data_IF_085867977097
#
_entry.id   IF_085867977097
#
_cell.length_a   1.000
_cell.length_b   1.000
_cell.length_c   1.000
_cell.angle_alpha   90.00
_cell.angle_beta   90.00
_cell.angle_gamma   90.00
#
_symmetry.space_group_name_H-M   'P 1'
#
loop_
_entity.id
_entity.type
_entity.pdbx_description
1 polymer ?
#
# COMPACT_ATOMS: atom_id res chain seq x y z
N UNK A 1 -24.98 19.04 37.75
CA UNK A 1 -23.45 19.45 37.22
C UNK A 1 -22.56 18.34 37.01
N UNK A 2 -22.75 17.29 35.62
CA UNK A 2 -21.68 16.10 35.69
C UNK A 2 -20.67 17.06 35.08
N UNK A 3 -19.67 16.93 36.06
CA UNK A 3 -18.38 17.36 35.54
C UNK A 3 -18.19 16.39 34.50
N UNK A 4 -17.72 16.28 32.87
CA UNK A 4 -17.29 15.32 31.96
C UNK A 4 -15.99 15.02 32.75
N UNK A 5 -15.98 13.85 32.64
CA UNK A 5 -14.37 13.36 33.04
C UNK A 5 -13.03 13.71 31.97
N UNK A 6 -12.14 14.82 32.17
CA UNK A 6 -11.38 14.91 31.15
C UNK A 6 -11.28 13.82 30.19
N UNK A 7 -10.93 13.84 28.87
CA UNK A 7 -10.33 12.69 28.04
C UNK A 7 -9.08 12.26 28.00
N UNK A 8 -8.99 11.35 28.79
CA UNK A 8 -7.64 10.87 28.46
C UNK A 8 -7.40 9.91 27.51
N UNK A 9 -6.30 10.15 27.01
CA UNK A 9 -5.71 9.20 25.84
C UNK A 9 -5.74 7.74 26.35
N UNK A 10 -6.36 6.73 25.57
CA UNK A 10 -6.05 5.05 25.90
C UNK A 10 -4.15 4.89 26.06
N UNK A 11 -4.13 3.67 26.13
CA UNK A 11 -2.89 3.13 26.87
C UNK A 11 -1.99 3.17 24.72
N UNK A 12 -2.84 2.39 24.23
CA UNK A 12 -2.52 2.49 22.60
C UNK A 12 -1.67 3.21 22.11
N UNK A 13 -2.89 4.40 22.30
CA UNK A 13 -2.11 6.04 21.44
C UNK A 13 -1.09 6.11 22.12
N UNK A 14 -1.15 6.47 23.75
CA UNK A 14 0.18 6.79 24.09
C UNK A 14 1.24 5.76 24.05
N UNK A 15 1.38 4.70 23.72
CA UNK A 15 2.43 3.67 23.05
C UNK A 15 2.76 3.97 22.03
N UNK A 16 2.22 4.01 21.10
CA UNK A 16 2.39 4.52 19.43
C UNK A 16 2.37 5.79 19.34
N UNK A 17 2.45 7.05 19.92
CA UNK A 17 2.86 8.25 20.21
C UNK A 17 4.60 8.25 20.69
N UNK A 18 5.03 7.45 21.76
CA UNK A 18 6.26 7.27 22.08
C UNK A 18 7.33 6.38 21.01
N UNK A 19 6.76 5.44 20.49
CA UNK A 19 7.22 4.97 19.51
C UNK A 19 7.74 5.69 18.33
N UNK A 20 6.52 6.68 18.10
CA UNK A 20 6.15 7.73 16.67
C UNK A 20 7.66 8.71 17.24
N UNK A 21 7.38 9.38 18.08
CA UNK A 21 8.45 10.38 18.87
C UNK A 21 10.10 9.76 18.70
N UNK A 22 10.10 8.69 19.39
CA UNK A 22 11.40 7.85 19.45
C UNK A 22 11.64 7.34 17.86
N UNK A 23 11.18 7.11 16.79
CA UNK A 23 11.43 7.23 15.59
C UNK A 23 12.25 8.22 14.71
N UNK A 24 11.20 9.45 14.97
CA UNK A 24 11.77 10.69 14.58
C UNK A 24 12.91 11.03 15.18
N UNK A 25 12.84 10.86 16.63
CA UNK A 25 14.61 11.28 17.08
C UNK A 25 15.66 10.77 16.65
N UNK A 26 15.31 9.21 16.70
CA UNK A 26 16.60 8.25 15.94
C UNK A 26 16.92 8.86 14.65
N UNK A 27 15.76 9.78 14.00
CA UNK A 27 16.04 9.85 12.29
C UNK A 27 16.50 11.31 12.36
N UNK A 28 16.40 12.30 13.03
CA UNK A 28 16.64 13.55 13.45
C UNK A 28 17.30 14.30 12.74
N UNK A 29 19.03 13.65 12.61
CA UNK A 29 19.87 13.92 11.77
C UNK A 29 19.60 13.93 10.38
N UNK A 30 18.48 13.03 9.31
CA UNK A 30 18.30 12.79 8.07
C UNK A 30 17.69 14.17 7.51
N UNK A 31 17.18 14.88 8.87
CA UNK A 31 15.78 15.59 8.11
C UNK A 31 16.46 17.29 8.49
N UNK A 32 15.94 18.30 7.59
CA UNK A 32 16.32 19.68 7.46
C UNK A 32 15.04 20.16 8.09
N UNK A 33 13.62 19.71 7.92
CA UNK A 33 12.30 20.49 8.54
C UNK A 33 11.39 19.28 8.59
N UNK A 34 10.18 20.03 9.41
CA UNK A 34 8.69 18.69 9.10
C UNK A 34 7.90 19.66 8.42
N UNK A 35 7.16 19.06 7.68
CA UNK A 35 6.10 19.83 6.53
C UNK A 35 4.61 19.29 7.40
N UNK A 36 4.21 19.98 7.64
CA UNK A 36 2.64 20.46 8.80
C UNK A 36 1.61 20.70 7.81
N UNK A 37 0.53 19.67 7.57
CA UNK A 37 -0.11 19.84 6.10
C UNK A 37 -1.73 19.85 6.73
N UNK A 38 -2.78 20.45 7.22
CA UNK A 38 -4.05 20.68 7.59
C UNK A 38 -5.29 21.05 7.01
N UNK A 39 -6.64 20.24 6.69
CA UNK A 39 -7.28 20.87 6.57
C UNK A 39 -8.84 21.29 7.22
N UNK A 40 -9.29 22.17 7.50
CA UNK A 40 -10.05 22.42 8.47
C UNK A 40 -11.11 23.04 7.90
N UNK A 41 -12.26 22.57 8.43
CA UNK A 41 -13.81 22.98 8.60
C UNK A 41 -13.50 24.08 9.59
N UNK A 42 -14.55 24.62 8.59
CA UNK A 42 -15.06 26.60 9.28
C UNK A 42 -16.69 26.72 9.28
N UNK A 43 -16.68 25.96 10.80
CA UNK A 43 -18.02 26.62 10.87
C UNK A 43 -18.50 27.82 12.25
N UNK A 44 -19.60 27.85 12.24
CA UNK A 44 -19.95 29.25 12.73
C UNK A 44 -18.79 29.96 13.86
N UNK A 45 -18.57 29.06 14.52
CA UNK A 45 -18.14 29.62 16.21
C UNK A 45 -16.78 28.00 16.14
N UNK A 46 -16.55 27.52 15.17
CA UNK A 46 -14.79 26.66 15.48
C UNK A 46 -14.49 26.27 13.92
N UNK A 47 -12.93 25.96 14.25
CA UNK A 47 -12.16 25.40 13.53
C UNK A 47 -12.06 23.99 13.85
N UNK A 48 -12.18 22.84 13.01
CA UNK A 48 -12.79 21.52 13.19
C UNK A 48 -11.47 20.68 12.33
N UNK A 49 -10.67 20.12 12.51
CA UNK A 49 -10.00 19.60 11.87
C UNK A 49 -10.57 18.01 10.98
N UNK A 50 -10.07 18.54 9.73
CA UNK A 50 -11.08 17.10 8.47
C UNK A 50 -9.93 16.18 8.72
N UNK A 51 -8.75 16.99 8.06
CA UNK A 51 -7.51 15.79 8.26
C UNK A 51 -5.81 16.36 7.97
N UNK A 52 -5.37 15.89 8.72
CA UNK A 52 -3.93 16.06 9.39
C UNK A 52 -2.85 15.22 8.48
N UNK A 53 -1.88 16.06 8.07
CA UNK A 53 -0.30 15.29 7.63
C UNK A 53 0.42 15.97 8.03
N UNK A 54 1.51 14.80 9.08
CA UNK A 54 2.79 15.20 9.52
C UNK A 54 4.24 14.77 8.78
N UNK A 55 5.18 15.17 8.13
CA UNK A 55 5.87 14.16 7.26
C UNK A 55 7.35 15.13 7.61
N UNK A 56 8.35 14.70 7.05
CA UNK A 56 9.77 15.12 7.02
C UNK A 56 10.40 15.08 6.39
N UNK A 57 10.68 16.05 6.00
CA UNK A 57 12.17 16.68 4.95
C UNK A 57 13.50 16.56 4.81
N UNK A 58 14.83 15.77 3.83
CA UNK A 58 15.42 15.71 3.69
C UNK A 58 16.10 17.23 3.62
N UNK A 59 17.26 17.19 4.14
CA UNK A 59 18.66 18.23 4.14
C UNK A 59 18.57 19.01 2.58
N UNK A 60 18.40 18.08 1.63
CA UNK A 60 18.39 18.73 0.45
C UNK A 60 17.20 18.90 -0.44
N UNK A 61 16.13 19.09 0.15
CA UNK A 61 15.36 19.49 -0.74
C UNK A 61 14.82 20.47 -0.95
N UNK A 62 14.08 20.85 -2.28
CA UNK A 62 13.76 22.33 -2.24
C UNK A 62 12.86 22.33 -1.57
N UNK A 63 12.76 24.18 -1.18
CA UNK A 63 11.75 24.82 -0.97
C UNK A 63 10.69 24.93 -1.08
N UNK A 64 9.73 24.17 -0.32
CA UNK A 64 8.44 23.44 -0.12
C UNK A 64 7.63 25.02 0.04
N UNK A 65 6.11 24.65 -0.84
CA UNK A 65 5.40 26.05 -1.15
C UNK A 65 4.59 26.18 0.18
N UNK A 66 5.09 26.69 0.92
CA UNK A 66 3.97 27.15 2.27
C UNK A 66 2.96 27.81 1.68
N UNK A 67 1.66 27.42 2.02
CA UNK A 67 0.32 28.13 1.83
C UNK A 67 -0.42 28.09 2.87
N UNK A 68 -1.46 29.23 2.90
CA UNK A 68 -2.43 29.16 3.58
C UNK A 68 -3.47 29.94 2.64
N UNK A 69 -5.16 29.15 2.55
CA UNK A 69 -5.55 29.05 1.96
C UNK A 69 -7.07 29.26 2.65
N UNK A 70 -7.49 30.71 2.72
CA UNK A 70 -8.91 30.56 3.68
C UNK A 70 -10.00 30.55 2.60
N UNK A 71 -11.25 29.80 2.29
CA UNK A 71 -12.24 29.97 2.04
C UNK A 71 -13.80 29.70 3.00
N UNK A 72 -14.45 30.33 2.29
CA UNK A 72 -15.91 30.70 3.17
C UNK A 72 -15.88 29.31 3.93
N UNK A 73 -15.66 27.96 4.07
CA UNK A 73 -16.14 26.45 4.79
C UNK A 73 -15.03 26.41 4.84
N UNK A 74 -13.51 26.23 4.55
CA UNK A 74 -12.37 25.48 4.71
C UNK A 74 -11.17 26.43 5.13
N UNK A 75 -10.49 25.23 5.55
CA UNK A 75 -8.85 26.25 5.56
C UNK A 75 -8.05 25.04 5.27
N UNK A 76 -7.22 25.11 4.47
CA UNK A 76 -6.04 24.59 4.35
C UNK A 76 -5.20 25.25 4.44
N UNK A 77 -4.40 24.54 5.11
CA UNK A 77 -2.71 25.45 5.82
C UNK A 77 -1.69 24.17 4.84
N UNK A 78 -0.83 24.76 4.74
CA UNK A 78 0.77 23.83 4.55
C UNK A 78 2.07 24.84 5.37
N UNK A 79 2.61 24.28 5.64
CA UNK A 79 3.65 25.02 6.53
C UNK A 79 5.12 24.41 7.07
N UNK A 80 6.27 24.83 6.33
CA UNK A 80 7.50 24.33 7.49
C UNK A 80 7.73 24.37 8.73
N UNK A 81 8.25 23.51 9.47
CA UNK A 81 8.28 23.66 10.94
C UNK A 81 9.52 23.39 11.24
N UNK A 82 10.41 23.39 12.50
CA UNK A 82 11.50 22.27 12.87
C UNK A 82 10.92 20.87 13.20
N UNK A 83 11.79 20.14 13.06
CA UNK A 83 11.77 19.33 13.67
C UNK A 83 11.50 18.59 15.33
N UNK A 84 11.91 19.85 15.99
CA UNK A 84 11.59 20.33 17.45
C UNK A 84 10.18 20.41 17.44
N UNK A 85 10.03 21.26 16.68
CA UNK A 85 8.58 22.15 16.48
C UNK A 85 7.47 20.87 16.21
N UNK A 86 8.07 19.99 15.21
CA UNK A 86 6.92 19.03 15.02
C UNK A 86 7.07 18.14 16.22
N UNK A 87 7.74 17.77 16.93
CA UNK A 87 7.69 16.48 17.71
C UNK A 87 6.39 17.29 19.16
N UNK A 88 6.86 18.77 19.25
CA UNK A 88 6.47 19.49 20.39
C UNK A 88 4.62 19.70 19.95
N UNK A 89 4.26 19.73 18.35
CA UNK A 89 3.23 20.03 17.90
C UNK A 89 2.21 18.22 18.14
N UNK A 90 3.26 17.48 17.91
CA UNK A 90 2.65 15.41 18.37
C UNK A 90 2.22 15.70 19.84
N UNK A 91 3.11 16.12 20.58
CA UNK A 91 2.69 15.49 21.91
C UNK A 91 1.66 16.92 22.15
N UNK A 92 1.77 18.23 21.68
CA UNK A 92 0.41 19.08 22.20
C UNK A 92 -0.51 18.70 21.58
N UNK A 93 -1.03 17.72 20.73
CA UNK A 93 -2.02 17.05 19.71
C UNK A 93 -2.51 16.26 21.30
N UNK A 94 -1.67 14.94 21.11
CA UNK A 94 -2.31 14.02 21.82
C UNK A 94 -2.67 13.92 23.10
N UNK A 95 -1.41 14.12 24.06
CA UNK A 95 -1.41 14.58 25.82
C UNK A 95 -1.81 16.38 26.06
N UNK A 96 -2.03 17.26 24.88
CA UNK A 96 -2.53 18.77 25.32
C UNK A 96 -4.19 19.07 24.70
N UNK A 97 -4.67 17.75 23.82
CA UNK A 97 -5.49 18.26 23.15
C UNK A 97 -5.63 19.30 21.93
N UNK A 98 -4.66 19.95 21.77
CA UNK A 98 -4.60 20.96 20.66
C UNK A 98 -3.63 21.02 19.43
N UNK A 99 -4.02 21.14 18.79
CA UNK A 99 -3.35 22.00 17.48
C UNK A 99 -2.93 23.12 17.52
N UNK A 100 -1.79 23.46 17.51
CA UNK A 100 -1.18 24.69 17.91
C UNK A 100 0.12 24.64 16.93
N UNK A 101 -0.27 26.16 15.72
CA UNK A 101 1.03 26.28 14.83
C UNK A 101 1.18 27.71 15.11
N UNK A 102 2.43 28.46 15.51
CA UNK A 102 2.26 29.64 15.94
C UNK A 102 2.18 30.78 14.85
N UNK A 103 1.25 31.72 14.99
CA UNK A 103 0.80 33.16 14.16
C UNK A 103 0.02 32.36 13.17
N UNK A 104 -0.26 30.93 12.76
CA UNK A 104 -1.37 30.21 11.84
C UNK A 104 -2.42 29.75 12.18
N UNK A 105 -2.40 29.09 13.41
CA UNK A 105 -3.98 28.40 13.99
C UNK A 105 -3.64 27.43 15.34
N UNK A 106 -4.83 28.03 16.04
CA UNK A 106 -4.84 27.34 17.62
C UNK A 106 -6.21 26.84 17.83
N UNK A 107 -6.48 25.54 17.62
CA UNK A 107 -7.51 24.57 17.50
C UNK A 107 -7.53 23.20 18.74
N UNK A 108 -9.27 23.47 18.90
CA UNK A 108 -8.89 21.97 19.60
C UNK A 108 -8.74 20.50 18.62
N UNK A 109 -8.00 19.49 19.79
CA UNK A 109 -8.05 18.64 19.01
C UNK A 109 -8.09 17.61 20.25
N UNK A 110 -9.21 16.29 19.91
CA UNK A 110 -9.31 15.21 20.37
C UNK A 110 -9.45 13.96 19.41
N UNK A 111 -7.77 12.92 19.54
CA UNK A 111 -7.84 11.85 18.17
C UNK A 111 -6.97 10.84 18.96
N UNK A 112 -7.23 9.84 18.25
CA UNK A 112 -6.30 8.14 19.17
C UNK A 112 -5.37 8.06 18.01
N UNK A 113 -4.27 7.11 18.53
CA UNK A 113 -3.41 6.54 17.38
C UNK A 113 -3.61 5.22 18.08
N UNK A 114 -3.74 4.44 16.62
CA UNK A 114 -3.52 2.70 16.27
C UNK A 114 -2.73 2.29 15.87
N UNK A 115 -2.55 2.76 14.80
CA UNK A 115 -1.57 2.24 13.71
C UNK A 115 0.43 3.17 13.39
N UNK A 116 1.05 2.03 13.61
CA UNK A 116 2.36 2.06 13.67
C UNK A 116 2.82 1.13 12.58
N UNK A 117 3.17 1.09 11.51
CA UNK A 117 3.58 0.44 10.39
C UNK A 117 4.95 0.69 9.48
N UNK A 118 5.53 -0.36 8.74
CA UNK A 118 7.07 0.24 7.88
C UNK A 118 6.09 -0.55 6.79
N UNK A 119 6.62 0.73 5.85
CA UNK A 119 6.02 0.71 4.65
C UNK A 119 7.38 0.70 3.86
N UNK A 120 7.68 -0.53 3.10
CA UNK A 120 8.64 -0.39 2.08
C UNK A 120 8.69 1.10 0.98
N UNK A 121 9.79 1.05 0.16
CA UNK A 121 9.71 1.99 -0.61
C UNK A 121 9.10 1.92 -1.77
N UNK A 122 8.13 3.03 -2.15
CA UNK A 122 7.24 2.72 -3.75
C UNK A 122 5.99 1.56 -3.26
N UNK A 123 6.05 1.61 -1.91
CA UNK A 123 4.50 1.20 -1.48
C UNK A 123 3.44 1.71 -1.45
N UNK A 124 2.43 1.54 -2.24
CA UNK A 124 1.38 2.55 -3.01
C UNK A 124 0.38 2.63 -1.27
N UNK A 125 0.56 2.11 -0.33
CA UNK A 125 -0.11 1.96 0.80
C UNK A 125 0.03 3.28 1.53
N UNK A 126 -1.30 3.88 2.02
CA UNK A 126 -1.47 5.04 2.97
C UNK A 126 -1.87 6.37 1.79
N UNK A 127 -2.25 7.34 2.14
CA UNK A 127 -2.63 8.63 1.27
C UNK A 127 -1.58 9.30 0.64
N UNK A 128 -0.59 9.59 2.11
CA UNK A 128 0.45 9.97 1.61
C UNK A 128 1.17 9.74 0.74
N UNK A 129 1.79 10.07 -0.40
CA UNK A 129 2.81 8.93 -1.09
C UNK A 129 4.36 9.31 -0.43
N UNK A 130 5.38 8.31 -0.66
CA UNK A 130 6.43 8.78 -0.36
C UNK A 130 6.92 7.64 -1.14
N UNK A 131 8.38 8.15 -1.89
CA UNK A 131 9.25 7.52 -2.53
C UNK A 131 10.43 6.97 -1.93
N UNK A 132 10.81 6.88 -0.54
CA UNK A 132 12.04 6.45 0.38
C UNK A 132 10.18 5.46 1.76
N UNK A 133 10.97 4.49 1.80
CA UNK A 133 10.90 3.32 3.25
C UNK A 133 10.48 4.53 3.87
N UNK A 134 9.10 4.38 4.42
CA UNK A 134 8.62 4.64 5.67
C UNK A 134 8.22 4.20 6.50
N UNK A 135 8.58 4.84 7.96
CA UNK A 135 7.18 4.36 9.22
C UNK A 135 6.19 5.63 9.20
N UNK A 136 4.96 4.46 9.52
CA UNK A 136 3.73 4.84 9.47
C UNK A 136 2.86 5.30 10.42
N UNK A 137 2.56 6.55 10.89
CA UNK A 137 1.39 6.18 12.16
C UNK A 137 0.37 7.03 11.79
N UNK A 138 -1.13 6.25 11.91
CA UNK A 138 -2.16 6.79 11.90
C UNK A 138 -3.05 6.73 12.96
N UNK A 139 -4.05 8.02 12.79
CA UNK A 139 -4.90 8.21 13.84
C UNK A 139 -6.42 8.96 12.85
N UNK A 140 -7.53 8.50 14.07
CA UNK A 140 -9.20 8.90 14.12
C UNK A 140 -9.22 9.92 15.29
N UNK A 141 -9.83 10.80 13.99
CA UNK A 141 -9.96 12.29 14.83
C UNK A 141 -11.20 12.10 15.38
N UNK A 142 -11.40 12.40 16.56
CA UNK A 142 -12.67 12.11 17.47
C UNK A 142 -13.99 13.03 16.68
N UNK A 143 -15.62 12.38 16.68
CA UNK A 143 -16.08 13.09 16.76
C UNK A 143 -16.35 14.38 16.85
N UNK A 144 -15.89 15.15 18.39
CA UNK A 144 -16.18 16.09 19.19
C UNK A 144 -15.15 17.32 18.37
N UNK A 145 -14.19 16.66 17.91
CA UNK A 145 -13.38 17.48 17.36
C UNK A 145 -13.00 17.22 15.97
N UNK A 146 -13.60 16.70 14.85
CA UNK A 146 -13.53 16.65 14.04
C UNK A 146 -14.12 17.41 12.50
N UNK A 147 -14.00 18.05 11.76
CA UNK A 147 -14.50 18.66 10.75
C UNK A 147 -14.89 17.82 9.25
N UNK A 148 -15.78 18.04 8.84
CA UNK A 148 -15.94 17.61 7.53
C UNK A 148 -15.59 18.19 6.30
N UNK A 149 -14.78 17.52 4.98
CA UNK A 149 -14.93 18.22 4.14
C UNK A 149 -16.34 18.46 3.44
N UNK A 150 -16.09 19.85 2.75
CA UNK A 150 -17.22 20.48 2.02
C UNK A 150 -17.21 19.95 0.60
N UNK A 151 -18.41 19.34 -0.16
CA UNK A 151 -18.29 19.02 -1.43
C UNK A 151 -18.99 20.26 -2.02
N UNK A 152 -18.90 21.24 -1.59
CA UNK A 152 -19.24 22.66 -2.26
C UNK A 152 -18.11 23.16 -3.22
N UNK A 153 -18.05 23.72 -4.16
CA UNK A 153 -16.87 24.60 -4.74
C UNK A 153 -16.17 25.28 -3.93
N UNK A 154 -15.24 25.21 -3.86
CA UNK A 154 -13.97 26.35 -2.64
C UNK A 154 -13.66 27.08 -3.91
N UNK A 155 -14.62 28.82 -3.78
CA UNK A 155 -14.23 29.78 -4.93
C UNK A 155 -13.56 31.12 -4.13
N UNK A 156 -12.62 31.47 -4.20
CA UNK A 156 -12.08 32.91 -3.79
C UNK A 156 -11.41 33.71 -4.94
N UNK A 157 -11.34 34.90 -4.58
CA UNK A 157 -10.54 35.68 -5.55
C UNK A 157 -8.84 35.86 -5.47
N UNK A 158 -8.70 35.19 -3.93
CA UNK A 158 -7.28 35.09 -3.46
C UNK A 158 -7.00 34.00 -3.85
N UNK A 159 -7.43 32.76 -3.96
CA UNK A 159 -7.20 31.27 -3.60
C UNK A 159 -7.12 30.76 -4.84
N UNK A 160 -7.05 29.59 -5.10
CA UNK A 160 -7.20 28.89 -6.59
C UNK A 160 -8.55 28.57 -6.06
N UNK A 161 -9.29 28.07 -7.65
CA UNK A 161 -10.62 27.22 -7.73
C UNK A 161 -10.35 25.90 -7.31
N UNK A 162 -11.10 25.13 -6.44
CA UNK A 162 -11.23 24.00 -6.57
C UNK A 162 -12.66 23.47 -6.39
N UNK A 163 -13.10 22.06 -7.08
CA UNK A 163 -14.53 21.76 -7.22
C UNK A 163 -15.21 21.31 -5.74
N UNK A 164 -14.38 20.52 -5.18
CA UNK A 164 -14.83 20.16 -3.95
C UNK A 164 -13.69 20.18 -2.97
N UNK A 165 -14.20 19.85 -1.35
CA UNK A 165 -12.91 19.85 -0.50
C UNK A 165 -11.86 18.48 -0.73
N UNK A 166 -12.22 17.37 -1.49
CA UNK A 166 -11.47 15.91 -1.54
C UNK A 166 -10.32 16.84 -3.17
N UNK A 167 -10.92 17.42 -3.88
CA UNK A 167 -9.60 18.05 -4.64
C UNK A 167 -8.89 18.80 -4.56
N UNK A 168 -9.74 19.88 -3.29
CA UNK A 168 -8.33 20.81 -2.99
C UNK A 168 -7.39 20.26 -2.06
N UNK A 169 -7.50 18.63 -0.88
CA UNK A 169 -6.71 17.70 -1.04
C UNK A 169 -5.96 17.38 -1.43
N UNK A 170 -5.89 16.58 -2.27
CA UNK A 170 -5.30 15.92 -3.23
C UNK A 170 -4.31 16.68 -4.13
N UNK A 171 -4.79 18.32 -4.36
CA UNK A 171 -3.95 18.96 -5.13
C UNK A 171 -3.16 19.42 -3.64
N UNK A 172 -3.63 20.26 -2.90
CA UNK A 172 -3.02 20.70 -1.97
C UNK A 172 -2.09 19.92 -0.85
N UNK A 173 -2.33 19.17 -0.46
CA UNK A 173 -1.28 18.25 0.53
C UNK A 173 -0.96 16.79 -0.32
N UNK A 174 -1.10 17.23 -1.71
CA UNK A 174 -0.37 15.84 -2.51
C UNK A 174 -0.59 14.64 -2.52
N UNK A 175 -1.62 14.25 -2.01
CA UNK A 175 -2.05 12.98 -1.83
C UNK A 175 -2.67 12.52 -2.66
N UNK A 176 -2.20 10.90 -2.78
CA UNK A 176 -2.46 9.75 -3.41
C UNK A 176 -4.03 9.33 -3.48
N UNK A 177 -5.07 9.98 -3.68
CA UNK A 177 -6.16 9.57 -3.10
C UNK A 177 -6.62 8.72 -4.92
N UNK A 178 -7.67 7.55 -4.12
CA UNK A 178 -8.04 7.05 -6.01
C UNK A 178 -8.88 7.99 -6.82
N UNK A 179 -9.78 8.05 -7.79
CA UNK A 179 -10.75 8.43 -8.46
C UNK A 179 -11.62 8.32 -7.93
N UNK A 180 -12.57 7.29 -7.63
CA UNK A 180 -13.03 7.34 -6.80
C UNK A 180 -13.66 7.58 -5.49
N UNK A 181 -12.65 8.47 -4.82
CA UNK A 181 -12.85 8.83 -3.96
C UNK A 181 -13.45 10.17 -3.48
N UNK A 182 -14.73 9.90 -3.06
CA UNK A 182 -15.71 11.02 -2.81
C UNK A 182 -15.69 11.59 -1.19
N UNK A 183 -14.85 11.02 -0.70
CA UNK A 183 -15.59 11.48 1.27
C UNK A 183 -14.09 10.57 1.49
N UNK A 184 -13.34 11.08 2.70
CA UNK A 184 -12.41 10.74 3.64
C UNK A 184 -12.15 11.17 4.73
N UNK A 185 -12.33 9.84 5.61
CA UNK A 185 -12.56 10.11 7.05
C UNK A 185 -11.73 10.73 7.59
N UNK A 186 -12.38 11.39 8.86
CA UNK A 186 -11.36 12.44 9.59
C UNK A 186 -10.54 11.87 10.16
N UNK A 187 -9.16 11.73 9.49
CA UNK A 187 -7.10 11.35 10.21
C UNK A 187 -6.47 12.21 10.42
N UNK A 188 -5.41 11.80 10.91
CA UNK A 188 -4.34 12.70 10.94
C UNK A 188 -3.27 11.08 10.95
N UNK A 189 -2.06 11.62 9.50
CA UNK A 189 -1.07 10.91 9.53
C UNK A 189 -0.16 10.86 9.88
N UNK A 190 0.84 10.31 10.12
CA UNK A 190 2.62 10.63 10.27
C UNK A 190 3.01 9.94 9.84
N UNK A 191 3.98 10.43 8.62
CA UNK A 191 5.00 10.15 7.74
C UNK A 191 6.51 10.08 8.41
N UNK A 192 6.70 9.02 8.80
CA UNK A 192 8.31 8.96 9.00
C UNK A 192 9.20 8.67 7.72
N UNK A 193 9.90 8.89 7.00
CA UNK A 193 10.51 8.56 5.83
C UNK A 193 12.01 8.40 6.12
N UNK A 194 12.28 7.40 5.97
CA UNK A 194 13.99 7.16 5.99
C UNK A 194 15.12 7.31 5.06
N UNK A 195 15.48 8.10 4.93
CA UNK A 195 16.64 8.72 4.05
C UNK A 195 17.95 7.62 3.64
N UNK A 196 18.09 7.00 4.68
CA UNK A 196 19.19 6.11 4.24
C UNK A 196 19.54 5.82 3.20
N UNK A 197 18.58 4.56 2.87
CA UNK A 197 18.80 4.09 1.38
C UNK A 197 17.66 3.79 0.82
N UNK A 198 17.00 3.58 -0.11
CA UNK A 198 16.03 2.79 -1.01
C UNK A 198 16.36 1.45 -1.80
N UNK A 199 15.54 0.97 -2.14
CA UNK A 199 15.50 -0.17 -3.50
C UNK A 199 14.76 0.27 -4.32
N UNK A 200 16.05 0.91 -5.63
CA UNK A 200 15.20 1.11 -6.80
C UNK A 200 14.56 -0.70 -7.37
N UNK A 201 15.28 -1.79 -7.49
CA UNK A 201 14.73 -2.80 -7.90
C UNK A 201 14.79 -4.17 -7.55
N UNK A 202 14.52 -5.12 -7.50
CA UNK A 202 14.91 -6.53 -7.29
C UNK A 202 14.95 -7.16 -9.07
N UNK A 203 15.69 -7.25 -9.75
CA UNK A 203 15.88 -8.35 -10.65
C UNK A 203 16.45 -9.51 -10.51
N UNK A 204 15.48 -10.20 -10.99
CA UNK A 204 15.35 -11.80 -11.24
C UNK A 204 15.68 -12.61 -12.40
N UNK A 205 17.12 -13.13 -12.42
CA UNK A 205 17.29 -13.40 -14.01
C UNK A 205 18.10 -15.28 -13.63
N UNK A 206 16.74 -16.48 -14.25
CA UNK A 206 17.00 -17.49 -13.72
C UNK A 206 17.63 -17.78 -12.37
N UNK A 207 18.62 -18.18 -11.70
CA UNK A 207 19.35 -18.22 -10.56
C UNK A 207 19.27 -17.40 -9.96
N UNK A 208 19.92 -16.62 -10.32
CA UNK A 208 20.30 -15.05 -9.84
C UNK A 208 19.36 -14.00 -9.42
N UNK A 209 19.65 -13.46 -8.34
CA UNK A 209 18.45 -12.23 -7.72
C UNK A 209 19.64 -10.98 -7.52
N UNK A 210 19.36 -10.15 -7.91
CA UNK A 210 20.20 -8.73 -8.00
C UNK A 210 18.99 -7.41 -7.55
N UNK A 211 19.41 -7.00 -6.16
CA UNK A 211 18.76 -5.51 -5.77
C UNK A 211 19.79 -4.34 -6.26
N UNK A 212 19.29 -3.05 -7.10
CA UNK A 212 19.96 -2.30 -6.81
C UNK A 212 19.09 -0.97 -5.66
N UNK A 213 20.02 -0.53 -5.32
CA UNK A 213 19.91 0.34 -4.22
C UNK A 213 20.11 1.84 -4.78
N UNK A 214 19.16 2.54 -4.30
CA UNK A 214 19.88 4.16 -4.48
C UNK A 214 20.23 4.32 -2.77
N UNK A 215 21.53 5.12 -2.87
CA UNK A 215 22.08 5.37 -1.60
C UNK A 215 21.81 6.94 -1.28
N UNK A 216 21.03 7.08 -0.18
CA UNK A 216 20.66 8.18 0.60
C UNK A 216 21.56 9.17 1.10
N UNK A 217 21.39 9.30 2.17
CA UNK A 217 22.80 9.63 3.00
C UNK A 217 23.65 8.90 3.38
N UNK A 218 23.35 7.83 2.94
CA UNK A 218 24.54 6.49 3.73
C UNK A 218 25.14 6.27 2.35
N UNK A 219 26.54 5.85 2.73
CA UNK A 219 27.54 5.12 1.41
C UNK A 219 27.10 3.54 1.91
N UNK A 220 28.03 2.93 0.87
CA UNK A 220 27.82 1.50 0.29
C UNK A 220 28.15 1.10 1.60
N UNK A 221 29.50 0.74 2.38
CA UNK A 221 29.77 0.36 3.95
C UNK A 221 28.92 0.61 4.62
N UNK A 222 27.87 1.19 4.92
CA UNK A 222 27.21 1.43 6.21
C UNK A 222 25.73 0.69 5.66
N UNK A 223 25.74 -0.24 4.68
CA UNK A 223 24.80 -1.22 4.20
C UNK A 223 25.46 -2.65 4.40
N UNK A 224 24.02 -3.35 4.70
CA UNK A 224 24.32 -4.69 3.73
C UNK A 224 23.09 -5.28 3.94
N UNK A 225 22.93 -6.24 2.83
CA UNK A 225 21.95 -6.96 2.26
C UNK A 225 21.74 -8.38 2.74
N UNK A 226 20.69 -8.59 2.83
CA UNK A 226 20.25 -9.84 3.31
C UNK A 226 19.18 -10.64 2.37
N UNK A 227 19.44 -11.79 1.99
CA UNK A 227 18.45 -12.60 1.06
C UNK A 227 17.81 -14.05 1.69
N UNK A 228 16.52 -14.38 1.07
CA UNK A 228 16.27 -15.61 1.35
C UNK A 228 15.62 -15.88 -0.05
N UNK A 229 15.52 -16.94 -0.45
CA UNK A 229 15.30 -17.55 -1.58
C UNK A 229 14.71 -18.98 -1.23
N UNK A 230 13.18 -19.16 -1.47
CA UNK A 230 13.27 -20.57 -1.65
C UNK A 230 12.68 -21.12 -3.36
N UNK A 231 13.12 -21.93 -3.80
CA UNK A 231 12.74 -22.28 -4.88
C UNK A 231 11.66 -23.96 -4.63
N UNK A 232 11.94 -24.45 -5.67
CA UNK A 232 10.98 -26.36 -5.32
C UNK A 232 11.27 -26.80 -4.46
N UNK A 233 13.16 -26.94 -4.56
CA UNK A 233 14.34 -27.97 -4.11
C UNK A 233 14.95 -27.54 -3.28
N UNK A 234 15.63 -26.30 -3.57
CA UNK A 234 16.55 -25.67 -2.93
C UNK A 234 16.13 -24.11 -1.97
N UNK A 235 16.54 -24.19 -0.74
CA UNK A 235 16.20 -23.07 -0.05
C UNK A 235 17.52 -22.17 0.26
N UNK A 236 17.86 -21.23 -0.02
CA UNK A 236 19.21 -20.81 0.69
C UNK A 236 18.69 -19.26 1.37
N UNK A 237 19.74 -19.01 1.79
CA UNK A 237 19.82 -17.83 2.70
C UNK A 237 21.26 -17.46 2.70
N UNK A 238 21.39 -16.03 2.32
CA UNK A 238 23.00 -15.70 2.67
C UNK A 238 23.35 -14.79 3.77
N UNK A 239 24.54 -14.99 3.97
CA UNK A 239 24.83 -13.89 5.10
C UNK A 239 24.65 -12.46 5.03
N UNK A 240 25.64 -11.98 6.04
CA UNK A 240 25.41 -10.41 5.64
C UNK A 240 26.78 -9.87 4.20
N UNK A 241 25.53 -9.55 3.50
CA UNK A 241 26.15 -9.15 2.06
C UNK A 241 26.42 -7.52 1.81
N UNK A 242 27.62 -7.23 1.48
CA UNK A 242 28.19 -6.01 1.24
C UNK A 242 28.01 -5.59 -0.31
N UNK A 243 27.19 -4.14 -0.63
CA UNK A 243 27.02 -3.89 -1.60
C UNK A 243 28.47 -3.57 -2.31
N UNK A 244 28.15 -3.74 -3.41
CA UNK A 244 29.37 -3.62 -4.81
C UNK A 244 28.55 -2.29 -5.47
N UNK A 245 29.37 -0.88 -5.00
CA UNK A 245 28.55 0.06 -5.05
C UNK A 245 27.41 0.54 -4.83
N UNK A 246 26.15 0.18 -5.54
CA UNK A 246 25.20 0.67 -5.01
C UNK A 246 24.14 -0.72 -5.71
N UNK A 247 25.07 -2.05 -5.43
CA UNK A 247 24.20 -3.14 -6.13
C UNK A 247 24.96 -4.33 -5.34
N UNK A 248 23.36 -5.70 -5.11
CA UNK A 248 24.28 -6.83 -4.77
C UNK A 248 23.53 -8.21 -5.37
N UNK A 249 24.06 -9.00 -5.72
CA UNK A 249 23.38 -10.05 -6.24
C UNK A 249 23.51 -11.20 -5.43
N UNK A 250 22.83 -12.33 -5.19
CA UNK A 250 22.43 -13.45 -4.49
C UNK A 250 22.36 -14.56 -5.50
N UNK A 251 23.34 -15.90 -5.41
CA UNK A 251 22.54 -16.97 -5.99
C UNK A 251 22.13 -17.86 -5.57
N UNK A 252 21.16 -18.31 -6.08
CA UNK A 252 19.73 -18.75 -5.50
C UNK A 252 19.99 -20.51 -5.46
N UNK A 253 20.86 -20.56 -6.63
CA UNK A 253 20.92 -21.97 -6.73
C UNK A 253 19.74 -22.56 -8.18
N UNK A 254 18.09 -22.30 -7.55
CA UNK A 254 17.15 -22.15 -8.85
C UNK A 254 16.64 -21.33 -8.60
N UNK A 255 15.54 -20.88 -9.56
CA UNK A 255 14.48 -19.94 -10.03
C UNK A 255 13.43 -19.71 -8.79
N UNK A 256 13.06 -18.77 -7.76
CA UNK A 256 12.64 -19.13 -6.72
C UNK A 256 10.89 -18.84 -6.85
N UNK A 257 10.33 -19.47 -6.00
CA UNK A 257 8.81 -19.18 -5.71
C UNK A 257 8.69 -17.85 -4.45
N UNK A 258 9.60 -18.36 -4.01
CA UNK A 258 9.73 -16.94 -2.93
C UNK A 258 11.25 -16.57 -2.71
N UNK A 259 11.60 -15.00 -2.81
CA UNK A 259 12.56 -14.60 -2.67
C UNK A 259 12.11 -12.85 -1.74
N UNK A 260 12.97 -12.80 -0.87
CA UNK A 260 12.73 -11.56 -0.21
C UNK A 260 14.27 -10.98 -0.01
N UNK A 261 14.50 -9.51 0.04
CA UNK A 261 15.70 -9.23 0.33
C UNK A 261 15.50 -7.52 1.10
N UNK A 262 16.43 -7.52 1.97
CA UNK A 262 16.29 -6.71 2.77
C UNK A 262 17.71 -5.64 2.93
N UNK A 263 17.57 -4.83 3.21
CA UNK A 263 18.70 -3.54 3.17
C UNK A 263 18.42 -3.20 4.62
N UNK A 264 19.69 -3.57 5.48
CA UNK A 264 19.92 -3.11 6.34
C UNK A 264 21.02 -2.12 7.01
N UNK A 265 20.93 -1.05 8.22
CA UNK A 265 21.86 -0.41 8.70
C UNK A 265 23.14 -1.54 9.50
N UNK A 266 24.42 -1.41 8.72
CA UNK A 266 25.52 -1.87 9.08
C UNK A 266 26.09 -1.41 11.02
N UNK A 267 25.29 0.00 11.31
CA UNK A 267 25.59 0.40 12.21
C UNK A 267 25.17 -0.03 13.21
N UNK A 268 23.52 -0.57 12.95
CA UNK A 268 22.86 -0.73 14.19
C UNK A 268 21.85 -2.28 13.98
N UNK A 269 22.14 -2.71 12.33
CA UNK A 269 20.93 -4.00 11.99
C UNK A 269 20.23 -3.34 12.01
N UNK A 270 19.45 -2.74 12.10
CA UNK A 270 18.07 -1.94 11.39
C UNK A 270 17.46 -1.88 9.94
N UNK A 271 16.51 -2.43 9.96
CA UNK A 271 15.50 -2.68 8.33
C UNK A 271 15.94 -1.46 8.04
N UNK A 272 15.88 -0.83 6.83
CA UNK A 272 16.43 0.18 6.22
C UNK A 272 15.33 -0.14 5.23
N UNK A 273 15.17 -1.06 4.27
CA UNK A 273 13.77 -0.95 3.23
C UNK A 273 13.77 -2.38 2.73
N UNK A 274 13.12 -2.75 2.42
CA UNK A 274 12.64 -4.32 1.69
C UNK A 274 11.88 -4.76 0.53
N UNK A 275 12.17 -5.59 -0.30
CA UNK A 275 11.78 -5.69 -1.82
C UNK A 275 11.44 -7.62 -1.46
N UNK A 276 10.40 -8.33 -2.05
CA UNK A 276 10.25 -9.68 -2.54
C UNK A 276 9.60 -9.77 -3.65
N UNK A 277 9.58 -11.19 -3.62
CA UNK A 277 8.42 -11.74 -4.16
C UNK A 277 8.38 -12.56 -4.25
N UNK A 278 7.12 -13.45 -4.04
CA UNK A 278 6.04 -14.66 -4.12
C UNK A 278 5.60 -15.08 -4.99
N UNK A 279 5.76 -16.38 -5.96
CA UNK A 279 5.02 -16.53 -6.69
C UNK A 279 3.47 -16.90 -6.59
N UNK A 280 3.02 -16.98 -5.07
CA UNK A 280 1.81 -17.16 -5.16
C UNK A 280 0.87 -15.90 -5.25
N UNK A 281 1.53 -14.73 -5.20
CA UNK A 281 1.09 -13.57 -5.56
C UNK A 281 1.62 -12.81 -6.89
N UNK A 282 1.43 -13.08 -7.82
CA UNK A 282 2.37 -12.58 -8.56
C UNK A 282 1.95 -11.56 -9.69
N UNK A 283 1.55 -10.47 -8.97
CA UNK A 283 1.49 -9.11 -8.86
C UNK A 283 2.85 -8.54 -9.09
N UNK A 284 3.06 -7.90 -10.44
CA UNK A 284 4.39 -7.21 -10.77
C UNK A 284 4.63 -6.11 -9.38
N UNK A 285 4.72 -6.23 -8.40
CA UNK A 285 4.95 -5.32 -7.40
C UNK A 285 6.09 -4.10 -7.52
N UNK A 286 5.77 -3.08 -7.84
CA UNK A 286 6.14 -1.99 -8.77
C UNK A 286 8.02 -2.37 -8.28
N UNK A 287 9.27 -1.92 -8.90
CA UNK A 287 10.51 -2.50 -8.96
C UNK A 287 10.77 -3.92 -9.09
N UNK A 288 9.80 -4.91 -9.13
CA UNK A 288 10.45 -6.25 -9.02
C UNK A 288 10.42 -6.54 -11.00
N UNK A 289 11.47 -7.16 -11.12
CA UNK A 289 11.42 -7.00 -12.78
C UNK A 289 12.03 -8.57 -12.90
N UNK A 290 11.63 -9.57 -13.60
CA UNK A 290 11.92 -10.92 -14.10
C UNK A 290 12.47 -10.80 -15.82
N UNK A 291 13.23 -10.58 -15.99
CA UNK A 291 14.07 -10.86 -17.04
C UNK A 291 13.55 -11.73 -18.40
N UNK A 292 13.48 -13.52 -17.55
CA UNK A 292 12.31 -13.97 -18.87
C UNK A 292 11.31 -14.83 -18.40
N UNK A 293 10.51 -13.65 -18.70
CA UNK A 293 9.34 -13.51 -18.40
C UNK A 293 8.38 -15.30 -19.08
N UNK A 294 8.77 -14.99 -20.55
CA UNK A 294 8.64 -15.91 -21.61
C UNK A 294 9.02 -17.39 -20.76
N UNK A 295 10.39 -17.36 -20.32
CA UNK A 295 10.76 -19.31 -20.01
C UNK A 295 9.70 -19.25 -18.99
N UNK A 296 9.42 -18.42 -17.53
CA UNK A 296 8.60 -18.59 -16.55
C UNK A 296 7.46 -19.34 -16.94
N UNK A 297 6.48 -18.11 -17.76
CA UNK A 297 5.28 -18.77 -18.41
C UNK A 297 5.01 -19.93 -18.97
N UNK A 298 6.14 -19.93 -19.99
CA UNK A 298 6.06 -21.92 -20.41
C UNK A 298 6.50 -22.54 -19.85
N UNK A 299 7.16 -22.38 -18.33
CA UNK A 299 7.23 -23.40 -17.21
C UNK A 299 6.10 -23.85 -16.70
N UNK A 300 5.34 -22.75 -16.20
CA UNK A 300 4.13 -22.64 -15.65
C UNK A 300 3.46 -23.43 -16.29
N UNK A 301 2.97 -22.93 -17.41
CA UNK A 301 2.04 -23.64 -18.64
C UNK A 301 2.60 -25.34 -18.80
N UNK A 302 3.83 -25.61 -18.70
CA UNK A 302 4.15 -26.71 -18.32
C UNK A 302 3.73 -27.96 -17.12
N UNK A 303 3.49 -26.87 -16.23
CA UNK A 303 3.57 -27.47 -15.58
C UNK A 303 1.91 -28.28 -14.64
N UNK A 304 0.97 -27.50 -15.86
CA UNK A 304 -0.21 -27.64 -16.26
C UNK A 304 -0.99 -26.83 -15.04
N UNK A 305 -2.66 -27.17 -14.74
CA UNK A 305 -3.16 -26.34 -13.82
C UNK A 305 -2.92 -26.79 -12.56
N UNK A 306 -3.03 -25.87 -11.54
CA UNK A 306 -3.22 -26.43 -10.31
C UNK A 306 -3.84 -25.18 -9.44
N UNK A 307 -3.57 -25.39 -7.87
CA UNK A 307 -4.50 -24.58 -6.51
C UNK A 307 -3.70 -23.14 -7.30
N UNK A 308 -3.29 -23.03 -8.23
CA UNK A 308 -2.53 -21.17 -8.06
C UNK A 308 -2.73 -21.15 -9.31
N UNK A 309 -2.94 -22.05 -10.70
CA UNK A 309 -3.01 -21.63 -12.30
C UNK A 309 -4.30 -21.91 -12.67
N UNK A 310 -5.11 -21.79 -13.63
CA UNK A 310 -5.99 -21.65 -14.40
C UNK A 310 -5.74 -21.27 -15.72
N UNK A 311 -6.08 -22.27 -16.79
CA UNK A 311 -5.81 -22.17 -18.46
C UNK A 311 -7.58 -21.71 -18.75
N UNK A 312 -7.30 -20.68 -19.61
CA UNK A 312 -8.84 -20.42 -20.47
C UNK A 312 -8.38 -20.44 -22.13
N UNK A 313 -8.60 -21.18 -22.60
CA UNK A 313 -8.50 -20.50 -24.10
C UNK A 313 -9.16 -19.70 -24.38
N UNK A 314 -10.39 -19.04 -24.59
CA UNK A 314 -11.12 -17.39 -24.41
C UNK A 314 -12.06 -17.56 -23.64
N UNK A 315 -12.24 -16.47 -23.02
CA UNK A 315 -13.33 -15.64 -22.44
C UNK A 315 -14.23 -15.56 -23.27
N UNK A 316 -15.58 -16.11 -23.60
CA UNK A 316 -16.35 -15.51 -25.02
C UNK A 316 -18.00 -15.72 -24.06
N UNK A 317 -19.09 -14.74 -24.90
CA UNK A 317 -20.31 -14.94 -24.17
C UNK A 317 -20.85 -16.31 -24.14
N UNK A 318 -21.26 -16.44 -22.37
CA UNK A 318 -21.60 -18.17 -22.08
C UNK A 318 -20.68 -18.28 -21.46
N UNK A 319 -19.59 -18.47 -20.83
CA UNK A 319 -18.64 -18.72 -20.13
C UNK A 319 -18.27 -17.98 -19.06
N UNK A 320 -18.05 -16.35 -19.29
CA UNK A 320 -17.86 -15.66 -18.44
C UNK A 320 -18.06 -15.89 -16.64
N UNK A 321 -19.03 -16.62 -16.35
CA UNK A 321 -19.50 -17.45 -15.12
C UNK A 321 -18.36 -18.00 -14.47
N UNK A 322 -18.14 -19.07 -15.26
CA UNK A 322 -17.02 -19.76 -14.81
C UNK A 322 -15.54 -18.86 -14.72
N UNK A 323 -15.24 -18.32 -15.38
CA UNK A 323 -14.00 -17.28 -15.39
C UNK A 323 -14.35 -16.57 -13.99
N UNK A 324 -15.83 -16.01 -13.62
CA UNK A 324 -15.71 -15.10 -12.14
C UNK A 324 -15.62 -16.27 -11.18
N UNK A 325 -16.42 -17.31 -11.36
CA UNK A 325 -16.05 -18.12 -10.54
C UNK A 325 -14.79 -18.76 -9.70
N UNK A 326 -13.45 -18.76 -11.38
CA UNK A 326 -12.05 -19.22 -10.86
C UNK A 326 -11.96 -17.77 -10.12
N UNK A 327 -11.77 -16.75 -10.24
CA UNK A 327 -11.73 -15.81 -9.36
C UNK A 327 -11.91 -15.46 -8.20
N UNK A 328 -13.42 -15.88 -7.83
CA UNK A 328 -13.89 -15.57 -6.68
C UNK A 328 -12.89 -17.11 -5.64
N UNK A 329 -13.13 -18.16 -6.06
CA UNK A 329 -12.11 -19.22 -6.03
C UNK A 329 -10.86 -19.12 -5.16
N UNK A 330 -10.13 -18.45 -6.28
CA UNK A 330 -8.47 -17.66 -5.75
C UNK A 330 -8.89 -17.01 -4.45
N UNK A 331 -9.34 -15.50 -5.01
CA UNK A 331 -9.73 -15.03 -3.85
C UNK A 331 -10.01 -15.31 -2.53
N UNK A 332 -10.68 -16.21 -2.21
CA UNK A 332 -10.91 -17.02 -0.69
C UNK A 332 -10.16 -17.93 -0.48
N UNK A 333 -8.81 -18.46 -1.27
CA UNK A 333 -7.89 -19.44 -1.05
C UNK A 333 -6.57 -18.39 -0.82
N UNK A 334 -5.50 -19.03 -1.57
CA UNK A 334 -4.23 -18.47 -1.43
C UNK A 334 -3.63 -17.29 -2.78
N UNK A 335 -4.80 -17.20 -3.58
CA UNK A 335 -4.53 -16.07 -4.92
C UNK A 335 -4.12 -17.22 -6.07
N UNK A 336 -3.81 -16.53 -7.35
CA UNK A 336 -3.42 -17.84 -8.09
C UNK A 336 -3.34 -16.35 -9.64
N UNK A 337 -2.95 -17.10 -10.85
CA UNK A 337 -3.08 -16.46 -11.87
C UNK A 337 -3.90 -17.35 -12.50
N UNK A 338 -4.72 -16.98 -13.85
CA UNK A 338 -5.36 -17.27 -15.02
C UNK A 338 -4.86 -16.92 -16.17
N UNK A 339 -4.44 -17.88 -17.12
CA UNK A 339 -3.77 -17.77 -18.32
C UNK A 339 -4.75 -17.79 -19.21
N UNK A 340 -5.19 -17.01 -20.48
CA UNK A 340 -5.87 -16.71 -21.08
C UNK A 340 -5.14 -16.49 -22.51
N UNK A 341 -5.67 -17.78 -23.43
CA UNK A 341 -4.89 -18.09 -24.48
C UNK A 341 -4.25 -19.51 -24.36
N UNK A 342 -4.43 -19.90 -23.53
CA UNK A 342 -3.65 -21.38 -23.16
C UNK A 342 -5.01 -22.30 -23.08
N UNK A 343 -4.92 -23.46 -24.19
CA UNK A 343 -5.83 -24.25 -23.18
C UNK A 343 -5.63 -25.45 -22.43
N UNK A 344 -6.89 -26.40 -22.05
CA UNK A 344 -6.68 -27.74 -21.14
C UNK A 344 -5.69 -28.38 -21.05
N UNK A 345 -5.17 -28.60 -22.59
CA UNK A 345 -3.34 -29.42 -22.47
C UNK A 345 -2.37 -28.75 -22.29
N UNK A 346 -2.73 -27.20 -21.98
CA UNK A 346 -1.28 -26.65 -21.87
C UNK A 346 -0.90 -25.59 -23.48
N UNK A 347 -1.27 -25.89 -24.55
CA UNK A 347 -1.36 -25.41 -25.59
C UNK A 347 -1.72 -23.83 -25.65
N UNK A 348 -0.57 -23.65 -26.13
CA UNK A 348 -0.94 -21.65 -25.95
C UNK A 348 -1.95 -21.42 -28.08
N UNK A 349 -3.04 -21.26 -27.35
CA UNK A 349 -3.93 -20.79 -28.60
C UNK A 349 -3.99 -19.24 -28.75
N UNK A 350 -3.41 -18.38 -27.62
CA UNK A 350 -3.41 -16.92 -27.91
C UNK A 350 -5.03 -16.72 -27.56
N UNK A 351 -4.95 -15.37 -27.35
CA UNK A 351 -6.74 -14.46 -27.30
C UNK A 351 -7.03 -13.89 -28.66
N UNK A 352 -8.24 -13.97 -28.95
CA UNK A 352 -9.13 -13.39 -29.35
C UNK A 352 -9.21 -11.69 -29.33
N UNK A 353 -9.19 -10.69 -30.53
CA UNK A 353 -9.45 -9.01 -29.37
C UNK A 353 -10.77 -8.98 -29.05
N UNK A 354 -11.55 -8.35 -28.06
CA UNK A 354 -12.21 -8.53 -27.27
C UNK A 354 -11.85 -8.69 -25.36
N UNK A 355 -10.49 -8.91 -24.69
CA UNK A 355 -10.52 -8.85 -23.64
C UNK A 355 -9.72 -7.57 -23.40
N UNK A 356 -10.24 -6.60 -22.87
CA UNK A 356 -9.98 -5.48 -22.08
C UNK A 356 -10.44 -5.37 -20.38
N UNK A 357 -9.65 -4.74 -19.98
CA UNK A 357 -9.28 -4.58 -18.49
C UNK A 357 -10.73 -4.20 -17.97
N UNK A 358 -11.42 -3.38 -18.54
CA UNK A 358 -12.80 -2.67 -18.46
C UNK A 358 -13.83 -3.66 -18.54
N UNK A 359 -13.82 -4.45 -19.47
CA UNK A 359 -15.04 -5.58 -19.54
C UNK A 359 -14.75 -6.48 -18.63
N UNK A 360 -13.86 -7.17 -18.13
CA UNK A 360 -13.16 -8.15 -16.93
C UNK A 360 -13.27 -7.73 -15.58
N UNK A 361 -13.24 -6.14 -15.84
CA UNK A 361 -13.48 -5.51 -13.92
C UNK A 361 -15.12 -5.32 -13.98
N UNK A 362 -15.81 -5.04 -14.92
CA UNK A 362 -17.12 -4.77 -14.77
C UNK A 362 -17.74 -5.99 -14.72
N UNK A 363 -17.50 -7.23 -15.09
CA UNK A 363 -18.00 -8.80 -14.84
C UNK A 363 -17.63 -9.35 -13.33
N UNK A 364 -16.24 -8.71 -12.94
CA UNK A 364 -16.13 -8.88 -11.23
C UNK A 364 -17.09 -8.06 -10.32
N UNK A 365 -16.91 -6.99 -10.94
CA UNK A 365 -17.51 -6.50 -9.74
C UNK A 365 -19.82 -6.39 -10.24
N UNK A 366 -19.71 -6.90 -11.16
CA UNK A 366 -21.32 -7.00 -11.38
C UNK A 366 -21.43 -8.13 -11.00
N UNK A 367 -20.63 -9.39 -10.86
CA UNK A 367 -21.16 -10.44 -10.12
C UNK A 367 -20.67 -11.03 -8.94
N UNK A 368 -19.35 -10.38 -7.92
CA UNK A 368 -18.94 -10.66 -6.69
C UNK A 368 -19.34 -9.76 -5.86
N UNK A 369 -19.52 -9.80 -4.18
CA UNK A 369 -19.25 -9.35 -3.26
C UNK A 369 -18.40 -9.60 -2.40
N UNK A 370 -17.55 -9.02 -1.99
CA UNK A 370 -17.26 -7.37 -2.27
C UNK A 370 -16.26 -7.79 -3.88
N UNK A 371 -16.09 -6.50 -4.55
CA UNK A 371 -15.38 -7.00 -5.80
C UNK A 371 -14.38 -7.20 -5.58
N UNK A 372 -13.51 -8.27 -6.23
CA UNK A 372 -12.43 -8.21 -6.38
C UNK A 372 -11.28 -7.71 -7.13
N UNK A 373 -10.06 -6.92 -6.63
CA UNK A 373 -9.45 -6.10 -7.41
C UNK A 373 -8.37 -6.73 -8.18
N UNK A 374 -8.18 -7.10 -9.52
CA UNK A 374 -7.41 -8.16 -10.31
C UNK A 374 -6.04 -7.37 -11.63
N UNK A 375 -5.37 -8.03 -11.66
CA UNK A 375 -4.57 -7.39 -12.38
C UNK A 375 -4.52 -7.71 -13.90
N UNK A 376 -4.44 -7.19 -14.77
CA UNK A 376 -4.48 -8.19 -16.47
C UNK A 376 -3.47 -7.53 -16.85
N UNK A 377 -1.76 -8.72 -17.53
CA UNK A 377 -1.11 -8.08 -18.11
C UNK A 377 -1.31 -9.11 -19.78
N UNK A 378 -0.47 -8.27 -20.42
CA UNK A 378 -0.08 -9.38 -22.12
C UNK A 378 0.83 -9.58 -21.77
N UNK A 379 1.22 -10.96 -22.37
CA UNK A 379 2.39 -11.76 -22.52
C UNK A 379 2.59 -12.08 -23.66
N UNK A 380 3.42 -11.94 -24.99
CA UNK A 380 3.86 -12.96 -26.26
C UNK A 380 4.59 -14.06 -25.73
N UNK A 381 4.22 -15.13 -26.11
CA UNK A 381 4.73 -16.15 -25.72
C UNK A 381 4.94 -17.23 -26.95
N UNK A 382 6.45 -17.40 -27.37
CA UNK A 382 5.98 -18.68 -29.18
C UNK A 382 5.51 -17.52 -29.97
N UNK A 383 5.24 -16.02 -30.35
CA UNK A 383 4.77 -15.46 -31.50
C UNK A 383 3.07 -15.62 -31.02
N UNK A 384 2.88 -16.03 -29.84
CA UNK A 384 1.14 -15.89 -29.34
C UNK A 384 1.19 -15.23 -28.22
N UNK A 385 0.42 -14.08 -28.50
CA UNK A 385 -0.25 -13.09 -27.48
C UNK A 385 -0.97 -13.81 -26.41
N UNK A 386 -1.08 -13.48 -24.90
CA UNK A 386 -1.71 -14.61 -23.81
C UNK A 386 -2.33 -13.56 -22.81
N UNK A 387 -3.15 -13.34 -22.40
CA UNK A 387 -3.70 -12.62 -21.25
C UNK A 387 -3.27 -12.73 -19.87
N UNK A 388 -2.16 -12.70 -18.99
CA UNK A 388 -2.26 -13.20 -17.37
C UNK A 388 -3.52 -11.95 -16.45
N UNK A 389 -4.22 -12.93 -16.05
CA UNK A 389 -5.18 -12.62 -15.22
C UNK A 389 -4.08 -12.83 -13.63
N UNK A 390 -3.54 -11.83 -12.90
CA UNK A 390 -3.50 -12.35 -11.48
C UNK A 390 -4.41 -11.70 -10.60
N UNK A 391 -5.06 -12.61 -9.66
CA UNK A 391 -6.21 -12.46 -8.62
C UNK A 391 -5.81 -13.05 -7.06
N UNK A 392 -5.53 -11.82 -6.41
CA UNK A 392 -5.14 -11.47 -5.40
C UNK A 392 -5.93 -12.49 -4.04
N UNK A 393 -4.85 -13.13 -3.11
CA UNK A 393 -5.58 -13.74 -1.82
C UNK A 393 -6.42 -12.63 -1.41
N UNK A 394 -7.45 -12.84 -1.24
CA UNK A 394 -9.00 -11.76 -0.68
C UNK A 394 -8.60 -10.98 0.49
N UNK A 395 -8.85 -10.09 1.41
CA UNK A 395 -8.37 -9.95 2.56
C UNK A 395 -10.17 -9.47 3.16
N UNK A 396 -10.78 -9.78 2.51
CA UNK A 396 -12.09 -9.28 3.13
C UNK A 396 -12.80 -10.44 3.09
N UNK A 397 -12.65 -11.93 3.15
CA UNK A 397 -13.05 -13.12 3.34
C UNK A 397 -14.16 -13.43 3.92
N UNK A 398 -15.24 -13.86 3.44
CA UNK A 398 -15.83 -14.38 2.25
C UNK A 398 -15.81 -14.05 0.71
N UNK A 399 -15.15 -13.74 0.26
CA UNK A 399 -16.02 -13.36 -1.28
C UNK A 399 -17.13 -14.19 -2.12
N UNK A 400 -17.97 -13.72 -2.89
CA UNK A 400 -19.32 -14.84 -3.22
C UNK A 400 -19.46 -13.93 -4.40
N UNK A 401 -19.97 -15.14 -5.60
CA UNK A 401 -20.73 -15.07 -6.30
C UNK A 401 -22.22 -14.61 -6.04
N UNK A 402 -22.92 -13.49 -6.22
CA UNK A 402 -24.38 -12.84 -6.10
C UNK A 402 -25.31 -14.14 -5.90
N UNK A 403 -24.89 -14.68 -7.43
CA UNK A 403 -26.08 -15.67 -7.56
C UNK A 403 -26.01 -17.35 -7.21
N UNK A 404 -24.18 -18.00 -6.64
CA UNK A 404 -24.06 -18.76 -6.18
C UNK A 404 -23.49 -18.91 -4.95
N UNK A 405 -23.00 -17.73 -4.29
CA UNK A 405 -22.05 -17.97 -2.93
C UNK A 405 -20.56 -18.01 -3.36
N UNK A 406 -19.96 -18.41 -2.09
CA UNK A 406 -18.72 -18.35 -2.26
C UNK A 406 -18.35 -19.78 -2.70
N UNK A 407 -16.75 -19.50 -3.13
CA UNK A 407 -16.65 -20.82 -4.21
C UNK A 407 -14.33 -20.61 -3.57
N UNK A 408 -14.08 -21.88 -3.34
CA UNK A 408 -12.68 -21.89 -3.18
C UNK A 408 -12.10 -23.11 -4.44
N UNK A 409 -10.84 -22.58 -4.49
CA UNK A 409 -10.01 -23.52 -4.96
C UNK A 409 -9.30 -24.99 -4.24
N UNK A 410 -9.27 -26.12 -4.90
CA UNK A 410 -8.83 -27.23 -4.14
C UNK A 410 -8.01 -27.87 -5.30
N UNK A 411 -6.97 -27.94 -5.41
CA UNK A 411 -6.25 -28.71 -6.65
C UNK A 411 -6.54 -28.06 -7.66
N UNK A 412 -6.34 -28.43 -8.71
CA UNK A 412 -6.84 -28.10 -10.27
C UNK A 412 -8.15 -27.64 -10.29
N UNK A 413 -9.54 -27.75 -8.94
CA UNK A 413 -10.38 -27.27 -9.68
C UNK A 413 -11.44 -26.52 -8.27
N UNK A 414 -12.27 -25.67 -8.61
CA UNK A 414 -13.45 -24.84 -8.21
C UNK A 414 -14.70 -25.53 -7.25
N UNK A 415 -14.81 -25.10 -6.59
CA UNK A 415 -15.67 -26.00 -5.73
C UNK A 415 -16.58 -24.84 -4.62
N UNK A 416 -18.11 -25.01 -4.71
CA UNK A 416 -18.39 -23.72 -3.41
C UNK A 416 -18.00 -24.44 -2.02
N UNK A 417 -17.85 -23.40 -1.39
CA UNK A 417 -16.95 -23.48 0.21
C UNK A 417 -18.37 -24.49 1.18
N UNK A 418 -17.52 -25.10 1.63
CA UNK A 418 -18.15 -25.75 2.99
C UNK A 418 -19.00 -25.05 4.25
N UNK A 419 -19.82 -25.34 4.89
CA UNK A 419 -20.13 -24.61 5.99
C UNK A 419 -18.88 -24.42 7.19
N UNK A 420 -17.64 -25.09 7.42
CA UNK A 420 -16.66 -24.98 8.44
C UNK A 420 -15.90 -24.12 7.49
N UNK A 421 -15.59 -24.15 6.34
CA UNK A 421 -14.73 -23.38 5.60
C UNK A 421 -15.47 -21.87 5.60
N UNK A 422 -16.48 -21.53 5.50
CA UNK A 422 -17.10 -20.39 5.64
C UNK A 422 -17.50 -19.88 6.82
N UNK A 423 -17.42 -20.74 7.99
CA UNK A 423 -17.12 -20.35 9.74
C UNK A 423 -15.73 -20.11 9.98
N UNK A 424 -14.77 -20.48 9.31
CA UNK A 424 -13.44 -19.94 9.48
C UNK A 424 -13.28 -18.85 8.92
N UNK A 425 -13.39 -18.30 7.84
CA UNK A 425 -13.56 -17.20 6.94
C UNK A 425 -14.02 -16.11 8.02
N UNK A 426 -15.31 -16.19 8.38
CA UNK A 426 -15.62 -15.36 9.34
C UNK A 426 -14.91 -15.06 10.88
N UNK A 427 -14.15 -15.98 11.46
CA UNK A 427 -13.37 -16.59 12.84
C UNK A 427 -12.17 -15.58 12.36
N UNK A 428 -11.26 -15.70 11.23
CA UNK A 428 -10.50 -14.72 10.44
C UNK A 428 -10.43 -13.51 10.76
N UNK A 429 -11.28 -13.00 10.27
CA UNK A 429 -12.43 -11.59 9.71
C UNK A 429 -12.31 -11.04 11.60
N UNK A 430 -13.07 -11.72 12.38
CA UNK A 430 -13.27 -11.63 14.25
C UNK A 430 -11.67 -11.04 13.88
N UNK A 431 -10.89 -12.09 14.01
CA UNK A 431 -9.51 -11.75 15.05
C UNK A 431 -8.70 -10.31 14.48
N UNK A 432 -8.74 -10.06 13.14
CA UNK A 432 -8.18 -9.58 12.28
C UNK A 432 -9.00 -7.79 12.44
N UNK A 433 -10.07 -7.73 13.24
CA UNK A 433 -10.57 -6.41 13.65
C UNK A 433 -10.47 -5.97 14.68
N UNK A 434 -9.13 -5.91 15.35
CA UNK A 434 -8.95 -5.61 16.63
C UNK A 434 -8.05 -4.58 16.84
#
# INVERSE_FOLDING_TARGET
MNESKPFEINSQTKDTLEKTIRTITEREHMYDSALVAFALEKNDDQLMLCYGLVTFLPKDEKSIKELHYEYEKLILVRKCISVKEAIQLLRDMFENHKIDIPSVLSVPFMGTLYEFDFHESRSGRGYAPSKWPRTFASGSILQKTSGRLTQDPLVSLEHPLFPNGIEALRETLELNLSEDTHDLSSCIEIVIPDYRARIMGLVIEGTKATVEVELGISQSDDLRAKFYSRGRHITRVSENMNLAGNRVSFEMGEEPLIIESHILSAKDGSTIDRTGYNYRYPYTKKGVFMKDEEVRLLDIISRGENQTVEFKEQIIKGNQSEFVETVVAFANTIGGMILIGVDDEGRLSGFTEGIDDDRIQKWITDWCDPPIDIKIRFATLQEKTIAVVDVPEGKNKPYVLKDKGPYIRRSATDRSAKRAEIDEFYREKSQSSF
#
